data_IF_352579970060
#
_entry.id   IF_352579970060
#
_cell.length_a   1.000
_cell.length_b   1.000
_cell.length_c   1.000
_cell.angle_alpha   90.00
_cell.angle_beta   90.00
_cell.angle_gamma   90.00
#
_symmetry.space_group_name_H-M   'P 1'
#
loop_
_entity.id
_entity.type
_entity.pdbx_description
1 polymer ?
#
# COMPACT_ATOMS: atom_id res chain seq x y z
N UNK A 1 25.89 21.87 -0.43
CA UNK A 1 25.76 20.44 0.35
C UNK A 1 24.25 19.54 -0.55
N UNK A 2 24.70 19.13 -1.48
CA UNK A 2 24.03 18.09 -2.51
C UNK A 2 24.01 16.46 -2.16
N UNK A 3 24.77 15.75 -1.21
CA UNK A 3 25.80 14.76 -1.57
C UNK A 3 24.59 13.72 -0.46
N UNK A 4 23.89 13.96 0.17
CA UNK A 4 23.43 12.74 1.49
C UNK A 4 22.00 12.40 0.75
N UNK A 5 21.45 12.66 -0.66
CA UNK A 5 20.24 11.67 -0.72
C UNK A 5 19.97 10.89 -1.82
N UNK A 6 21.04 10.54 -2.08
CA UNK A 6 21.47 9.18 -2.99
C UNK A 6 21.98 7.62 -3.39
N UNK A 7 22.52 7.94 -1.88
CA UNK A 7 22.62 6.58 -1.62
C UNK A 7 21.73 5.39 -1.45
N UNK A 8 21.21 5.02 -2.68
CA UNK A 8 20.49 3.55 -3.01
C UNK A 8 21.43 2.78 -3.16
N UNK A 9 21.53 1.83 -2.04
CA UNK A 9 22.21 0.86 -2.26
C UNK A 9 21.56 -0.40 -2.92
N UNK A 10 22.42 -0.69 -4.02
CA UNK A 10 21.70 -1.84 -5.61
C UNK A 10 23.17 -1.71 -6.14
N UNK A 11 23.96 -2.12 -5.91
CA UNK A 11 25.10 -2.39 -7.01
C UNK A 11 24.68 -3.94 -7.73
N UNK A 12 24.37 -3.80 -8.93
CA UNK A 12 24.35 -4.85 -9.82
C UNK A 12 25.99 -4.70 -10.47
N UNK A 13 26.21 -5.63 -10.33
CA UNK A 13 27.55 -5.91 -11.34
C UNK A 13 27.54 -5.54 -12.79
N UNK A 14 28.34 -5.23 -12.87
CA UNK A 14 28.32 -4.69 -14.16
C UNK A 14 28.55 -3.34 -14.75
N UNK A 15 29.79 -2.52 -14.73
CA UNK A 15 30.55 -1.42 -15.05
C UNK A 15 30.00 -0.96 -16.46
N UNK A 16 28.55 -1.22 -17.52
CA UNK A 16 28.63 -0.69 -18.67
C UNK A 16 29.47 0.82 -18.15
N UNK A 17 30.42 1.09 -18.99
CA UNK A 17 30.65 2.85 -19.17
C UNK A 17 30.30 3.05 -20.14
N UNK A 18 28.62 4.28 -19.97
CA UNK A 18 28.19 4.40 -21.00
C UNK A 18 28.93 5.94 -21.22
N UNK A 19 29.29 6.70 -22.53
CA UNK A 19 29.85 7.56 -23.30
C UNK A 19 29.00 8.59 -23.72
N UNK A 20 29.13 9.88 -23.42
CA UNK A 20 28.48 10.98 -23.38
C UNK A 20 28.08 11.15 -24.62
N UNK A 21 28.02 10.07 -26.26
CA UNK A 21 26.92 10.20 -27.07
C UNK A 21 25.84 9.69 -26.83
N UNK A 22 25.71 8.47 -25.66
CA UNK A 22 24.50 7.67 -25.22
C UNK A 22 24.07 8.40 -24.64
N UNK A 23 24.28 9.54 -23.56
CA UNK A 23 23.63 10.30 -22.48
C UNK A 23 23.02 11.11 -23.50
N UNK A 24 23.58 11.65 -24.49
CA UNK A 24 23.24 12.96 -25.54
C UNK A 24 21.70 12.46 -26.42
N UNK A 25 22.07 10.81 -26.76
CA UNK A 25 20.79 10.36 -27.14
C UNK A 25 19.64 9.75 -26.44
N UNK A 26 19.98 9.32 -25.04
CA UNK A 26 18.83 9.61 -24.17
C UNK A 26 18.46 10.66 -23.21
N UNK A 27 19.24 12.22 -23.74
CA UNK A 27 18.49 12.93 -23.17
C UNK A 27 17.49 13.50 -24.47
N UNK A 28 17.80 13.27 -25.71
CA UNK A 28 16.89 13.53 -26.40
C UNK A 28 15.78 12.91 -27.01
N UNK A 29 15.84 11.39 -26.96
CA UNK A 29 14.73 10.35 -26.69
C UNK A 29 13.42 10.91 -25.79
N UNK A 30 14.09 10.89 -24.22
CA UNK A 30 13.23 11.47 -23.09
C UNK A 30 12.57 12.36 -23.49
N UNK A 31 13.27 13.45 -23.78
CA UNK A 31 13.12 15.25 -23.89
C UNK A 31 11.34 14.93 -25.00
N UNK A 32 12.04 14.44 -26.28
CA UNK A 32 11.02 14.14 -27.15
C UNK A 32 9.67 13.68 -26.81
N UNK A 33 10.35 12.39 -26.00
CA UNK A 33 9.05 11.62 -25.29
C UNK A 33 7.89 12.09 -24.57
N UNK A 34 8.80 13.14 -23.80
CA UNK A 34 7.60 14.26 -23.00
C UNK A 34 7.07 15.46 -23.67
N UNK A 35 7.39 15.86 -24.68
CA UNK A 35 7.11 17.41 -25.63
C UNK A 35 6.18 16.56 -26.50
N UNK A 36 6.21 15.29 -27.26
CA UNK A 36 6.04 14.69 -28.22
C UNK A 36 5.49 13.53 -27.94
N UNK A 37 4.17 13.27 -27.41
CA UNK A 37 4.35 11.65 -26.59
C UNK A 37 3.67 10.87 -27.75
N UNK A 38 4.05 9.51 -27.95
CA UNK A 38 3.52 8.21 -28.73
C UNK A 38 2.15 7.88 -28.19
N UNK A 39 1.92 7.18 -28.44
CA UNK A 39 0.70 6.80 -28.77
C UNK A 39 0.55 6.19 -26.91
N UNK A 40 -0.46 6.36 -26.05
CA UNK A 40 -0.24 5.70 -24.56
C UNK A 40 0.43 6.00 -23.69
N UNK A 41 1.58 7.02 -24.03
CA UNK A 41 2.68 7.48 -23.15
C UNK A 41 1.96 9.26 -22.21
N UNK A 42 2.06 8.87 -20.97
CA UNK A 42 1.79 10.30 -20.63
C UNK A 42 2.64 11.38 -20.69
N UNK A 43 2.78 12.11 -21.51
CA UNK A 43 3.45 13.44 -21.53
C UNK A 43 3.34 14.84 -20.94
N UNK A 44 4.22 15.66 -20.73
CA UNK A 44 4.39 16.90 -20.04
C UNK A 44 3.17 17.60 -20.07
N UNK A 45 1.92 17.81 -20.95
CA UNK A 45 1.30 18.29 -21.71
C UNK A 45 -0.20 17.84 -20.46
N UNK A 46 -0.15 16.45 -20.58
CA UNK A 46 -1.14 15.90 -20.01
C UNK A 46 -1.06 15.31 -18.56
N UNK A 47 0.47 15.28 -18.00
CA UNK A 47 0.61 15.54 -16.86
C UNK A 47 0.26 16.97 -16.24
N UNK A 48 0.70 18.15 -16.87
CA UNK A 48 -0.37 19.00 -16.35
C UNK A 48 -1.22 19.08 -16.09
N UNK A 49 -2.10 18.87 -17.01
CA UNK A 49 -3.70 18.70 -17.16
C UNK A 49 -4.16 17.86 -15.92
N UNK A 50 -3.78 16.94 -15.97
CA UNK A 50 -4.04 15.56 -14.21
C UNK A 50 -4.09 16.99 -13.17
N UNK A 51 -2.33 17.18 -13.03
CA UNK A 51 -1.89 17.84 -11.59
C UNK A 51 -2.99 19.00 -11.83
N UNK A 52 -3.17 19.85 -12.68
CA UNK A 52 -4.12 21.11 -12.32
C UNK A 52 -5.26 20.67 -11.97
N UNK A 53 -5.97 19.89 -12.73
CA UNK A 53 -7.51 18.87 -12.07
C UNK A 53 -7.37 18.64 -10.81
N UNK A 54 -6.19 17.73 -10.24
CA UNK A 54 -6.28 17.17 -8.82
C UNK A 54 -6.34 18.68 -7.80
N UNK A 55 -5.31 19.45 -7.78
CA UNK A 55 -5.26 20.83 -7.06
C UNK A 55 -6.23 21.76 -7.01
N UNK A 56 -6.98 21.76 -8.00
CA UNK A 56 -8.20 22.34 -8.23
C UNK A 56 -8.98 21.49 -7.06
N UNK A 57 -9.53 20.70 -7.70
CA UNK A 57 -10.52 19.58 -7.20
C UNK A 57 -10.05 19.89 -5.38
N UNK A 58 -8.51 19.66 -5.13
CA UNK A 58 -8.24 19.68 -3.82
C UNK A 58 -8.63 20.97 -3.07
N UNK A 59 -8.32 21.97 -3.86
CA UNK A 59 -8.70 24.11 -3.28
C UNK A 59 -10.31 23.88 -3.07
N UNK A 60 -11.18 23.20 -3.80
CA UNK A 60 -12.13 23.06 -3.25
C UNK A 60 -12.89 22.47 -2.18
N UNK A 61 -12.16 21.12 -1.64
CA UNK A 61 -12.71 20.69 -0.98
C UNK A 61 -12.29 20.91 0.26
N UNK A 62 -11.06 22.08 -0.13
CA UNK A 62 -10.24 22.43 1.54
C UNK A 62 -10.87 24.04 1.86
N UNK A 63 -11.84 24.13 1.41
CA UNK A 63 -12.63 25.15 1.31
C UNK A 63 -13.49 25.11 3.06
N UNK A 64 -13.36 23.76 3.62
CA UNK A 64 -13.92 23.81 4.91
C UNK A 64 -13.23 24.12 5.58
N UNK A 65 -11.53 24.17 5.58
CA UNK A 65 -10.72 24.15 6.29
C UNK A 65 -9.92 25.64 6.57
N UNK A 66 -10.60 26.39 6.04
CA UNK A 66 -10.53 27.79 5.88
C UNK A 66 -9.41 28.63 4.81
N UNK A 67 -9.60 29.72 4.84
CA UNK A 67 -9.16 30.90 3.44
C UNK A 67 -7.31 30.00 3.33
N UNK A 68 -6.71 30.09 4.67
CA UNK A 68 -5.56 29.90 4.60
C UNK A 68 -4.97 28.71 3.74
N UNK A 69 -5.63 27.44 4.06
CA UNK A 69 -5.67 26.28 2.89
C UNK A 69 -5.77 26.90 1.40
N UNK A 70 -7.03 27.38 1.57
CA UNK A 70 -7.27 27.64 -0.12
C UNK A 70 -6.34 28.18 -0.50
N UNK A 71 -5.86 29.37 -0.14
CA UNK A 71 -4.71 30.22 -0.62
C UNK A 71 -3.65 29.54 -1.06
N UNK A 72 -3.22 28.64 -0.36
CA UNK A 72 -2.22 27.51 -0.14
C UNK A 72 -2.31 26.51 -1.14
N UNK A 73 -3.23 26.05 -1.68
CA UNK A 73 -3.44 25.23 -2.77
C UNK A 73 -3.48 26.26 -4.14
N UNK A 74 -4.08 27.39 -3.42
CA UNK A 74 -4.07 28.26 -4.88
C UNK A 74 -2.74 28.45 -5.71
N UNK A 75 -1.60 28.50 -4.42
CA UNK A 75 -0.01 29.06 -4.62
C UNK A 75 0.71 27.88 -5.40
N UNK A 76 -0.08 26.93 -4.93
CA UNK A 76 0.46 25.04 -5.32
C UNK A 76 0.05 25.67 -6.96
N UNK A 77 -0.98 25.63 -7.14
CA UNK A 77 -1.65 26.02 -8.66
C UNK A 77 -0.52 26.97 -9.65
N UNK A 78 -0.44 27.81 -8.54
CA UNK A 78 0.42 28.92 -9.71
C UNK A 78 1.88 28.22 -9.66
N UNK A 79 2.74 27.91 -8.76
CA UNK A 79 3.78 27.00 -8.98
C UNK A 79 3.93 25.87 -9.23
N UNK A 80 2.86 25.33 -10.14
CA UNK A 80 2.34 23.92 -11.07
C UNK A 80 2.97 24.72 -12.27
N UNK A 81 1.76 25.53 -12.67
CA UNK A 81 1.84 26.17 -13.94
C UNK A 81 3.31 26.87 -14.74
N UNK A 82 3.76 27.70 -13.52
CA UNK A 82 5.14 28.26 -13.39
C UNK A 82 5.91 27.00 -13.97
N UNK A 83 6.13 25.84 -13.27
CA UNK A 83 7.21 24.76 -13.35
C UNK A 83 6.92 24.16 -14.59
N UNK A 84 5.88 23.68 -15.23
CA UNK A 84 5.41 23.24 -16.70
C UNK A 84 5.78 24.15 -17.57
N UNK A 85 5.97 25.22 -17.68
CA UNK A 85 5.71 26.47 -18.75
C UNK A 85 7.57 26.41 -18.99
N UNK A 86 8.27 26.42 -17.60
CA UNK A 86 9.85 27.05 -17.45
C UNK A 86 10.59 25.30 -17.51
N UNK A 87 9.96 24.12 -17.24
CA UNK A 87 10.48 23.01 -17.84
C UNK A 87 9.98 22.60 -19.38
N UNK A 88 9.11 23.03 -19.87
CA UNK A 88 9.21 22.94 -21.80
C UNK A 88 9.75 24.24 -22.37
N UNK A 89 10.16 24.97 -21.70
CA UNK A 89 11.06 25.82 -22.24
C UNK A 89 12.36 25.34 -22.16
N UNK A 90 12.77 24.94 -21.19
CA UNK A 90 14.52 24.00 -20.80
C UNK A 90 14.78 23.26 -21.75
N UNK A 91 13.25 22.20 -22.13
CA UNK A 91 13.19 21.17 -22.86
C UNK A 91 13.51 21.17 -24.25
N UNK A 92 12.55 22.43 -24.57
CA UNK A 92 12.55 22.66 -26.18
C UNK A 92 13.94 23.38 -26.72
N UNK A 93 14.56 24.04 -25.76
CA UNK A 93 16.11 24.50 -25.62
C UNK A 93 17.10 23.57 -25.60
N UNK A 94 17.02 22.79 -25.06
CA UNK A 94 17.66 21.55 -24.47
C UNK A 94 17.83 20.79 -26.02
N UNK A 95 16.57 20.50 -26.98
CA UNK A 95 16.76 19.96 -27.74
C UNK A 95 17.25 20.42 -29.55
N UNK A 96 17.00 21.66 -29.28
CA UNK A 96 17.29 22.66 -30.52
C UNK A 96 19.11 22.43 -30.04
N UNK A 97 19.54 22.82 -29.01
CA UNK A 97 20.86 22.70 -28.56
C UNK A 97 21.74 21.58 -28.16
N UNK A 98 21.13 20.59 -28.71
CA UNK A 98 21.34 19.10 -27.72
C UNK A 98 22.84 19.02 -27.96
N UNK A 99 23.18 19.11 -29.16
CA UNK A 99 24.61 19.02 -29.45
C UNK A 99 25.70 19.92 -28.78
N UNK A 100 25.65 21.49 -28.30
CA UNK A 100 26.12 22.02 -27.46
C UNK A 100 26.16 21.90 -25.55
N UNK A 101 25.16 20.89 -25.46
CA UNK A 101 25.02 20.13 -24.12
C UNK A 101 26.87 19.74 -23.59
N UNK A 102 27.16 20.70 -22.26
CA UNK A 102 28.22 19.80 -21.73
C UNK A 102 27.63 18.80 -20.96
N UNK A 103 28.34 17.55 -21.12
CA UNK A 103 27.68 16.64 -19.94
C UNK A 103 28.87 16.22 -19.48
N UNK A 104 28.53 15.91 -17.81
CA UNK A 104 29.68 15.39 -17.12
C UNK A 104 29.26 13.93 -16.20
N UNK A 105 29.70 13.05 -15.63
CA UNK A 105 29.36 12.28 -15.11
C UNK A 105 29.39 12.90 -13.39
N UNK A 106 28.67 12.41 -12.99
CA UNK A 106 28.29 13.36 -11.06
C UNK A 106 28.35 11.89 -10.25
N UNK A 107 27.99 11.07 -10.40
CA UNK A 107 28.04 9.75 -10.12
C UNK A 107 28.34 8.21 -11.00
N UNK A 108 27.51 7.31 -9.92
CA UNK A 108 27.87 5.83 -10.51
C UNK A 108 26.73 5.87 -11.68
N UNK A 109 25.51 5.49 -11.82
CA UNK A 109 24.37 5.67 -12.51
C UNK A 109 23.54 7.53 -12.52
N UNK A 110 24.29 8.09 -12.92
CA UNK A 110 24.00 9.74 -12.96
C UNK A 110 25.00 10.64 -13.57
N UNK A 111 24.46 11.44 -14.39
CA UNK A 111 25.06 12.21 -15.84
C UNK A 111 24.14 13.88 -15.12
N UNK A 112 25.27 14.69 -15.64
CA UNK A 112 24.60 16.39 -15.31
C UNK A 112 25.02 17.18 -16.79
N UNK A 113 23.82 17.34 -17.47
CA UNK A 113 23.91 17.93 -19.03
C UNK A 113 23.47 19.66 -18.59
N UNK A 114 24.17 20.28 -18.88
CA UNK A 114 24.24 22.05 -18.82
C UNK A 114 24.26 22.33 -20.23
N UNK A 115 23.75 23.03 -20.83
CA UNK A 115 24.01 24.47 -21.25
C UNK A 115 24.55 25.68 -21.16
N UNK A 116 25.89 25.87 -21.78
CA UNK A 116 26.43 27.30 -21.43
C UNK A 116 25.74 28.55 -20.86
N UNK A 117 25.98 29.44 -19.67
CA UNK A 117 25.14 30.54 -19.87
C UNK A 117 23.75 30.37 -19.23
N UNK A 118 23.34 29.12 -19.27
CA UNK A 118 22.29 28.84 -19.25
C UNK A 118 21.99 28.57 -17.36
N UNK A 119 21.09 28.92 -17.02
CA UNK A 119 20.72 28.97 -15.34
C UNK A 119 19.62 27.35 -14.84
N UNK A 120 19.47 26.87 -16.01
CA UNK A 120 18.36 25.40 -15.90
C UNK A 120 19.42 24.30 -15.85
N UNK A 121 19.22 23.15 -15.55
CA UNK A 121 20.46 22.15 -15.59
C UNK A 121 19.38 20.77 -15.52
N UNK A 122 19.77 19.18 -16.58
CA UNK A 122 19.39 18.74 -16.72
C UNK A 122 20.21 17.31 -15.90
N UNK A 123 19.50 16.66 -15.32
CA UNK A 123 20.60 15.25 -14.77
C UNK A 123 19.44 13.86 -15.66
N UNK A 124 20.97 13.01 -16.15
CA UNK A 124 20.30 11.65 -16.51
C UNK A 124 21.06 10.44 -15.67
N UNK A 125 19.63 9.66 -15.47
CA UNK A 125 20.46 8.79 -14.46
C UNK A 125 19.05 7.59 -14.84
N UNK A 126 20.54 6.66 -14.44
CA UNK A 126 19.91 4.85 -14.16
C UNK A 126 19.13 4.36 -13.16
N UNK A 127 18.05 3.88 -13.19
CA UNK A 127 17.55 3.87 -11.78
C UNK A 127 18.06 2.62 -11.32
N UNK A 128 17.46 2.00 -10.49
CA UNK A 128 18.38 0.69 -9.51
C UNK A 128 17.21 -0.61 -11.03
N UNK A 129 16.48 -0.42 -11.04
CA UNK A 129 15.58 -1.08 -12.15
C UNK A 129 15.67 -1.22 -13.51
N UNK A 130 16.84 -0.41 -13.55
CA UNK A 130 17.60 -0.77 -15.15
C UNK A 130 16.94 0.59 -15.93
N UNK A 131 15.90 1.35 -15.93
CA UNK A 131 14.98 2.21 -16.44
C UNK A 131 16.00 3.25 -16.63
N UNK A 132 15.65 4.44 -17.41
CA UNK A 132 15.89 5.53 -17.48
C UNK A 132 15.05 6.96 -17.26
N UNK A 133 15.85 8.12 -16.63
CA UNK A 133 15.17 9.34 -16.74
C UNK A 133 15.95 10.33 -16.58
N UNK A 134 15.78 11.40 -16.90
CA UNK A 134 15.89 12.62 -17.13
C UNK A 134 14.46 14.10 -16.29
N UNK A 135 15.73 14.58 -15.31
CA UNK A 135 15.10 14.65 -14.31
C UNK A 135 15.75 16.77 -14.88
N UNK A 136 14.59 17.39 -15.18
CA UNK A 136 14.74 19.09 -15.56
C UNK A 136 14.65 19.34 -13.81
N UNK A 137 15.57 20.17 -13.83
CA UNK A 137 15.50 20.81 -12.42
C UNK A 137 15.24 22.81 -12.39
N UNK A 138 14.21 22.81 -11.28
CA UNK A 138 14.23 24.02 -11.11
C UNK A 138 14.32 24.64 -10.03
N UNK A 139 13.89 23.85 -8.81
CA UNK A 139 14.52 24.94 -7.93
C UNK A 139 13.28 26.01 -7.91
N UNK A 140 12.29 25.75 -7.85
CA UNK A 140 10.76 27.07 -7.96
C UNK A 140 10.38 27.19 -6.52
N UNK A 141 10.68 28.01 -5.56
CA UNK A 141 9.83 28.39 -4.39
C UNK A 141 8.68 28.74 -4.48
N UNK A 142 7.36 28.05 -4.09
CA UNK A 142 6.15 28.05 -4.34
C UNK A 142 5.38 28.78 -3.29
N UNK A 143 5.86 28.48 -1.90
CA UNK A 143 5.12 29.12 -0.91
C UNK A 143 5.94 29.02 0.40
N UNK A 144 5.94 30.12 1.42
CA UNK A 144 6.13 30.12 3.05
C UNK A 144 5.18 30.20 3.56
N UNK A 145 4.37 29.89 4.28
CA UNK A 145 3.44 29.59 5.13
C UNK A 145 3.58 29.13 6.39
N UNK A 146 2.75 29.45 7.48
CA UNK A 146 2.28 28.35 8.98
C UNK A 146 0.42 28.41 8.16
N UNK A 147 0.60 27.29 8.43
CA UNK A 147 -0.92 26.35 8.37
C UNK A 147 -1.72 26.48 9.70
N UNK A 148 -2.96 27.18 9.65
CA UNK A 148 -3.51 26.92 11.43
C UNK A 148 -3.61 25.12 11.79
N UNK A 149 -3.98 25.42 12.99
CA UNK A 149 -4.16 23.36 13.41
C UNK A 149 -5.95 23.38 13.01
N UNK A 150 -5.82 22.52 11.79
CA UNK A 150 -7.38 21.93 11.53
C UNK A 150 -7.44 20.59 11.97
N UNK A 151 -6.66 19.78 12.68
CA UNK A 151 -6.61 18.49 12.73
C UNK A 151 -6.85 18.15 14.32
N UNK A 152 -6.96 19.43 15.12
CA UNK A 152 -7.02 19.50 16.34
C UNK A 152 -6.51 18.30 17.57
N UNK A 153 -5.48 17.82 16.90
CA UNK A 153 -4.97 15.96 17.31
C UNK A 153 -4.66 16.92 19.33
N UNK A 154 -4.59 15.93 20.22
CA UNK A 154 -3.79 15.98 20.98
C UNK A 154 -2.34 15.92 21.15
N UNK A 155 -1.90 16.76 21.41
CA UNK A 155 -0.23 16.76 21.20
C UNK A 155 0.63 15.33 21.20
N UNK A 156 -0.08 13.84 21.66
CA UNK A 156 0.32 13.21 21.50
C UNK A 156 0.00 12.24 20.53
N UNK A 157 -1.27 12.69 19.86
CA UNK A 157 -1.72 11.38 18.75
C UNK A 157 -1.42 12.21 18.02
N UNK A 158 -0.95 13.78 17.49
CA UNK A 158 -0.14 14.44 16.77
C UNK A 158 1.30 14.32 16.25
N UNK A 159 1.73 14.25 17.54
CA UNK A 159 3.54 13.17 17.44
C UNK A 159 3.35 11.66 17.02
N UNK A 160 2.03 11.00 17.32
CA UNK A 160 1.82 9.83 16.63
C UNK A 160 1.63 9.68 15.06
N UNK A 161 1.04 10.68 14.59
CA UNK A 161 0.64 10.38 13.15
C UNK A 161 1.77 11.43 12.35
N UNK A 162 2.69 12.48 13.04
CA UNK A 162 3.78 13.09 12.37
C UNK A 162 4.47 11.92 12.55
N UNK A 163 5.03 11.04 13.29
CA UNK A 163 5.72 9.74 13.25
C UNK A 163 5.77 8.68 12.51
N UNK A 164 3.93 8.28 12.22
CA UNK A 164 3.43 7.79 10.67
C UNK A 164 4.39 8.47 9.46
N UNK A 165 4.64 10.05 9.12
CA UNK A 165 5.17 9.99 7.85
C UNK A 165 6.50 10.12 8.25
N UNK A 166 7.54 10.42 9.15
CA UNK A 166 8.72 10.33 9.27
C UNK A 166 9.15 9.01 8.99
N UNK A 167 8.60 7.95 9.17
CA UNK A 167 8.40 6.12 9.08
C UNK A 167 8.46 5.93 7.56
N UNK A 168 7.41 6.67 6.93
CA UNK A 168 7.05 6.31 5.50
C UNK A 168 8.24 7.90 4.55
N UNK A 169 7.72 8.66 4.00
CA UNK A 169 7.90 9.36 3.08
C UNK A 169 9.08 10.73 3.77
N UNK A 170 8.52 11.02 4.77
CA UNK A 170 9.38 12.10 5.23
C UNK A 170 10.41 12.06 6.26
N UNK A 171 11.26 12.61 6.57
CA UNK A 171 12.91 12.64 7.30
C UNK A 171 13.29 13.66 8.00
N UNK A 172 13.36 13.27 9.77
CA UNK A 172 13.76 14.72 9.97
C UNK A 172 15.78 14.73 10.23
N UNK A 173 15.56 16.13 9.67
CA UNK A 173 17.41 16.26 10.14
C UNK A 173 17.32 16.91 11.50
N UNK A 174 18.14 16.27 12.32
CA UNK A 174 18.72 16.99 13.68
C UNK A 174 19.22 18.09 13.94
N UNK A 175 20.57 18.37 12.73
CA UNK A 175 20.98 19.22 12.98
C UNK A 175 20.35 20.88 12.34
N UNK A 176 19.24 20.65 12.04
CA UNK A 176 18.77 21.41 11.31
C UNK A 176 17.75 21.84 12.09
N UNK A 177 17.02 21.32 12.81
CA UNK A 177 15.71 21.27 13.75
C UNK A 177 14.60 21.20 12.04
N UNK A 178 14.70 20.49 11.21
CA UNK A 178 14.02 20.48 10.31
C UNK A 178 12.99 19.52 10.05
N UNK A 179 11.96 18.82 9.17
CA UNK A 179 11.59 17.72 8.62
C UNK A 179 11.19 18.06 7.03
N UNK A 180 12.12 17.08 6.16
CA UNK A 180 12.14 16.99 4.66
C UNK A 180 11.30 16.13 4.55
N UNK A 181 10.08 16.41 3.23
CA UNK A 181 9.60 15.17 2.33
C UNK A 181 10.00 15.52 0.97
N UNK A 182 9.60 15.09 0.15
CA UNK A 182 9.99 14.72 -1.04
C UNK A 182 8.54 14.20 -1.96
N UNK A 183 8.02 14.09 -2.73
CA UNK A 183 6.96 13.37 -3.22
C UNK A 183 6.67 14.02 -4.86
N UNK A 184 5.80 13.12 -5.40
CA UNK A 184 5.13 13.12 -7.03
C UNK A 184 3.64 13.75 -6.69
N UNK A 185 3.17 13.11 -5.63
CA UNK A 185 1.76 13.49 -5.82
C UNK A 185 1.41 14.50 -5.04
N UNK A 186 0.13 15.26 -5.42
CA UNK A 186 -0.58 16.18 -4.74
C UNK A 186 -1.00 16.38 -4.08
N UNK A 187 -1.71 15.13 -3.92
CA UNK A 187 -2.34 14.93 -2.50
C UNK A 187 -1.56 14.92 -0.71
N UNK A 188 0.09 14.98 -1.36
CA UNK A 188 1.13 14.35 -0.09
C UNK A 188 1.32 16.31 -0.12
N UNK A 189 1.61 17.01 -1.24
CA UNK A 189 2.25 18.33 -0.93
C UNK A 189 0.69 19.30 -0.37
N UNK A 190 -0.48 18.55 -0.62
CA UNK A 190 -1.91 19.58 -0.34
C UNK A 190 -2.17 19.52 1.48
N UNK A 191 -1.37 17.61 1.62
CA UNK A 191 -2.17 17.73 3.14
C UNK A 191 -0.88 17.66 4.42
N UNK A 192 0.64 17.28 3.88
CA UNK A 192 1.89 17.51 4.85
C UNK A 192 1.17 18.17 5.51
N UNK A 193 1.46 19.71 5.25
CA UNK A 193 1.82 20.77 6.13
C UNK A 193 0.47 21.01 7.46
N UNK A 194 -0.35 20.50 7.23
CA UNK A 194 -1.52 20.19 8.35
C UNK A 194 -0.96 19.33 8.96
N UNK A 195 -0.42 18.67 9.16
CA UNK A 195 0.11 17.60 10.67
C UNK A 195 1.45 18.73 11.21
N UNK A 196 1.89 19.72 10.56
CA UNK A 196 2.86 20.70 11.41
C UNK A 196 2.05 22.16 11.97
N UNK A 197 1.57 21.82 12.99
CA UNK A 197 0.13 22.97 12.88
C UNK A 197 1.10 24.10 13.01
N UNK A 198 1.01 25.64 13.10
CA UNK A 198 1.87 26.70 13.56
C UNK A 198 3.73 26.51 13.31
N UNK A 199 4.27 26.06 12.64
CA UNK A 199 5.08 25.42 12.00
C UNK A 199 5.56 26.13 10.68
N UNK A 200 6.45 26.92 10.42
CA UNK A 200 6.78 27.63 9.01
C UNK A 200 7.03 26.29 8.10
N UNK A 201 6.49 26.42 7.20
CA UNK A 201 6.32 25.18 6.18
C UNK A 201 6.95 25.92 4.19
N UNK A 202 7.91 25.62 4.14
CA UNK A 202 8.53 26.05 2.87
C UNK A 202 7.96 25.04 1.93
N UNK A 203 7.64 25.40 0.63
CA UNK A 203 7.31 24.34 -0.52
C UNK A 203 7.93 24.81 -1.92
N UNK A 204 8.34 23.95 -2.67
CA UNK A 204 9.08 23.88 -3.80
C UNK A 204 8.51 23.09 -4.90
N UNK A 205 8.65 23.36 -6.40
CA UNK A 205 8.89 22.67 -7.08
C UNK A 205 10.11 22.64 -7.66
N UNK A 206 10.79 20.97 -7.16
CA UNK A 206 12.20 20.84 -7.67
C UNK A 206 12.63 20.54 -8.94
N UNK A 207 11.65 19.97 -9.67
CA UNK A 207 11.95 19.05 -11.07
C UNK A 207 10.92 18.76 -11.99
N UNK A 208 10.81 18.85 -12.86
CA UNK A 208 10.03 17.56 -13.67
C UNK A 208 10.82 16.93 -14.00
N UNK A 209 10.22 15.20 -13.99
CA UNK A 209 10.83 14.05 -14.24
C UNK A 209 10.23 13.41 -15.30
N UNK A 210 11.10 13.36 -16.33
CA UNK A 210 10.58 12.04 -17.70
C UNK A 210 11.17 10.69 -17.06
N UNK A 211 10.75 9.98 -17.36
CA UNK A 211 10.89 8.66 -17.19
C UNK A 211 10.34 7.77 -18.67
N UNK A 212 11.00 6.72 -18.50
CA UNK A 212 10.97 5.89 -19.98
C UNK A 212 9.44 5.65 -19.89
N UNK A 213 8.69 5.61 -18.77
CA UNK A 213 7.00 5.39 -18.94
C UNK A 213 5.85 6.65 -18.27
N UNK A 214 6.64 7.76 -17.98
CA UNK A 214 5.39 8.75 -17.57
C UNK A 214 6.49 9.99 -17.06
N UNK A 215 6.01 11.33 -17.05
CA UNK A 215 6.45 12.42 -16.84
C UNK A 215 5.70 12.69 -15.85
N UNK A 216 6.81 13.55 -14.66
CA UNK A 216 6.36 13.52 -13.33
C UNK A 216 6.45 14.89 -12.86
N UNK A 217 6.12 15.48 -12.03
CA UNK A 217 6.65 16.81 -11.37
C UNK A 217 7.06 16.19 -9.88
N UNK A 218 8.10 17.03 -9.46
CA UNK A 218 8.37 16.93 -7.77
C UNK A 218 8.26 17.86 -7.08
N UNK A 219 8.05 17.75 -5.96
CA UNK A 219 7.61 18.57 -4.58
C UNK A 219 8.45 18.36 -3.91
N UNK A 220 9.11 19.65 -3.12
CA UNK A 220 9.86 19.61 -2.35
C UNK A 220 9.32 20.36 -0.70
N UNK A 221 9.72 19.84 0.41
CA UNK A 221 8.49 20.79 1.04
C UNK A 221 9.38 20.51 2.49
N UNK A 222 9.65 21.44 3.38
CA UNK A 222 10.52 21.79 4.40
C UNK A 222 9.42 22.53 5.50
N UNK A 223 9.69 21.58 6.69
CA UNK A 223 8.85 22.20 7.56
C UNK A 223 10.21 22.36 8.92
N UNK A 224 10.42 23.85 9.12
CA UNK A 224 11.08 24.28 9.82
C UNK A 224 10.54 24.23 11.84
N UNK A 225 12.10 24.41 12.02
CA UNK A 225 11.82 24.71 13.86
C UNK A 225 10.72 23.73 14.16
N UNK A 226 11.19 22.25 14.42
CA UNK A 226 11.00 20.95 14.68
C UNK A 226 11.64 20.81 15.95
N UNK A 227 11.45 21.53 16.56
CA UNK A 227 12.34 20.84 18.12
C UNK A 227 11.85 19.72 19.29
N UNK A 228 12.71 19.21 19.96
CA UNK A 228 12.27 18.24 20.56
C UNK A 228 11.11 17.00 20.18
N UNK A 229 12.16 16.29 19.02
CA UNK A 229 11.77 15.00 18.37
C UNK A 229 11.68 14.15 18.75
N UNK A 230 10.50 13.14 18.82
CA UNK A 230 11.45 11.80 19.51
C UNK A 230 12.81 11.68 18.85
N UNK A 231 13.29 10.55 19.67
CA UNK A 231 14.50 10.00 19.12
C UNK A 231 14.59 10.02 18.05
N UNK A 232 13.52 8.67 17.87
CA UNK A 232 13.46 7.32 17.05
C UNK A 232 13.32 8.36 15.25
N UNK A 233 12.89 9.40 15.26
CA UNK A 233 13.01 10.41 13.96
C UNK A 233 14.31 10.71 13.93
N UNK A 234 15.10 10.98 14.78
CA UNK A 234 16.63 10.53 13.68
C UNK A 234 17.71 9.16 13.62
N UNK A 235 16.70 8.26 13.69
CA UNK A 235 17.27 7.34 13.16
C UNK A 235 17.55 7.25 12.05
N UNK A 236 18.35 5.70 11.26
CA UNK A 236 18.48 5.69 9.48
C UNK A 236 17.67 4.93 9.32
N UNK A 237 17.51 4.50 8.30
CA UNK A 237 16.14 4.07 7.55
C UNK A 237 16.26 2.46 7.62
N UNK A 238 17.59 1.77 7.55
CA UNK A 238 17.60 0.55 8.35
C UNK A 238 17.19 0.46 10.11
N UNK A 239 17.44 1.30 10.89
CA UNK A 239 16.63 1.16 12.05
C UNK A 239 15.35 1.37 12.28
N UNK A 240 14.94 2.58 11.28
CA UNK A 240 12.93 2.76 11.09
C UNK A 240 12.74 1.33 10.83
N UNK A 241 12.98 0.71 9.83
CA UNK A 241 12.35 -0.96 9.75
C UNK A 241 12.43 -1.49 10.91
N UNK A 242 13.14 -1.71 12.18
CA UNK A 242 12.55 -2.41 12.53
C UNK A 242 11.64 -2.17 13.67
N UNK A 243 11.60 -0.86 13.69
CA UNK A 243 10.28 0.00 14.35
C UNK A 243 9.08 -0.15 13.55
N UNK A 244 8.89 -0.51 12.44
CA UNK A 244 8.09 -0.57 11.41
C UNK A 244 7.50 -2.35 11.51
N UNK A 245 8.11 -2.61 11.73
CA UNK A 245 8.33 -4.73 11.96
C UNK A 245 7.59 -4.46 13.23
N UNK A 246 8.03 -4.24 14.40
CA UNK A 246 7.72 -4.31 15.55
C UNK A 246 6.09 -3.57 15.91
N UNK A 247 5.70 -2.37 14.98
CA UNK A 247 4.54 -1.78 14.76
C UNK A 247 3.40 -2.81 14.00
N UNK A 248 3.55 -3.10 13.60
CA UNK A 248 3.25 -4.28 12.02
C UNK A 248 2.97 -5.63 13.12
N UNK A 249 3.74 -5.89 13.47
CA UNK A 249 3.82 -7.24 14.42
C UNK A 249 2.64 -7.29 15.58
N UNK A 250 3.08 -6.06 16.58
CA UNK A 250 1.98 -5.96 17.51
C UNK A 250 0.76 -5.87 17.06
N UNK A 251 0.28 -5.12 15.95
CA UNK A 251 -1.14 -5.08 15.64
C UNK A 251 -1.20 -6.22 14.95
N UNK A 252 -0.56 -7.05 14.47
CA UNK A 252 -1.18 -8.38 14.13
C UNK A 252 -1.48 -9.43 15.46
N UNK A 253 -0.89 -9.16 16.53
CA UNK A 253 -1.19 -9.72 17.73
C UNK A 253 -2.39 -8.93 18.49
N UNK A 254 -3.08 -8.30 17.77
CA UNK A 254 -4.20 -8.02 18.23
C UNK A 254 -4.08 -6.57 19.11
N UNK A 255 -2.43 -6.48 19.37
CA UNK A 255 -2.44 -5.31 20.29
C UNK A 255 -2.19 -3.55 19.56
N UNK A 256 -3.45 -3.60 19.09
CA UNK A 256 -3.82 -1.96 18.61
C UNK A 256 -4.57 -0.96 19.27
N UNK A 257 -3.59 0.02 19.69
CA UNK A 257 -4.34 1.36 20.49
C UNK A 257 -4.59 2.37 19.36
N UNK A 258 -4.55 3.74 20.05
CA UNK A 258 -5.00 4.48 18.96
C UNK A 258 -3.67 5.49 18.34
N UNK A 259 -2.83 5.34 19.48
CA UNK A 259 -1.60 5.78 19.04
C UNK A 259 -1.15 5.10 17.59
N UNK A 260 -0.71 3.79 18.16
CA UNK A 260 -0.44 2.70 16.76
C UNK A 260 -1.08 2.44 15.45
N UNK A 261 -2.37 2.72 16.11
CA UNK A 261 -3.25 3.10 15.07
C UNK A 261 -2.86 4.34 13.82
N UNK A 262 -2.37 5.69 14.72
CA UNK A 262 -2.14 6.88 13.67
C UNK A 262 -1.11 6.20 12.87
N UNK A 263 -0.08 5.73 13.93
CA UNK A 263 1.38 5.61 12.69
C UNK A 263 1.15 5.01 12.18
N UNK A 264 0.93 3.53 11.98
CA UNK A 264 0.43 2.52 10.80
C UNK A 264 -0.83 2.96 10.16
N UNK A 265 -1.39 3.90 10.06
CA UNK A 265 -2.00 4.55 9.18
C UNK A 265 -1.67 5.78 8.30
N UNK A 266 -1.00 6.50 8.94
CA UNK A 266 0.08 7.37 8.14
C UNK A 266 1.09 6.73 7.41
N UNK A 267 1.83 5.92 7.80
CA UNK A 267 2.71 5.20 7.33
C UNK A 267 1.62 4.15 6.08
N UNK A 268 0.99 3.54 6.22
CA UNK A 268 0.31 3.15 4.98
C UNK A 268 -0.13 4.18 3.89
N UNK A 269 -0.45 5.75 4.50
CA UNK A 269 -1.39 6.49 3.73
C UNK A 269 0.14 6.74 2.83
N UNK A 270 1.55 6.58 3.17
CA UNK A 270 2.37 7.32 2.66
C UNK A 270 3.30 6.30 1.51
N UNK A 271 3.73 5.11 2.25
CA UNK A 271 4.62 3.96 1.64
C UNK A 271 3.28 2.40 1.67
N UNK A 272 2.54 2.30 2.23
CA UNK A 272 1.70 1.25 2.14
C UNK A 272 1.43 0.99 0.00
N UNK A 273 1.35 -0.22 -0.14
CA UNK A 273 0.64 -0.34 -1.34
C UNK A 273 -0.84 -0.65 -1.13
N UNK A 274 -1.09 -0.25 -2.61
CA UNK A 274 -2.97 -0.27 -2.71
C UNK A 274 -3.03 -2.23 -2.71
N UNK A 275 -3.82 -2.82 -1.97
CA UNK A 275 -3.88 -4.07 -2.55
C UNK A 275 -4.40 -4.08 -3.85
N UNK A 276 -3.89 -4.38 -4.80
CA UNK A 276 -3.85 -4.09 -6.52
C UNK A 276 -5.58 -4.49 -6.38
N UNK A 277 -5.75 -4.00 -8.20
CA UNK A 277 -6.83 -3.80 -8.83
C UNK A 277 -7.99 -5.24 -8.70
N UNK A 278 -7.21 -6.37 -8.03
CA UNK A 278 -7.80 -7.65 -8.35
C UNK A 278 -8.46 -8.11 -6.63
N UNK A 279 -7.75 -7.49 -4.89
CA UNK A 279 -7.40 -7.12 -4.16
C UNK A 279 -8.54 -6.82 -3.32
N UNK A 280 -9.51 -5.75 -3.64
CA UNK A 280 -10.27 -5.01 -2.77
C UNK A 280 -10.91 -5.51 -2.10
N UNK A 281 -11.40 -6.96 -1.77
CA UNK A 281 -11.75 -7.85 -1.20
C UNK A 281 -10.57 -8.25 0.15
N UNK A 282 -9.72 -8.27 -0.30
CA UNK A 282 -9.03 -8.14 0.99
C UNK A 282 -8.67 -7.12 2.04
N UNK A 283 -9.38 -6.74 2.96
CA UNK A 283 -9.33 -6.22 4.17
C UNK A 283 -7.97 -6.21 4.55
N UNK A 284 -6.83 -5.49 4.59
CA UNK A 284 -5.93 -5.83 5.24
C UNK A 284 -4.63 -4.27 4.89
N UNK A 285 -3.62 -4.34 5.27
CA UNK A 285 -2.83 -3.06 5.25
C UNK A 285 -1.61 -3.97 5.01
N UNK A 286 -1.17 -3.18 3.53
CA UNK A 286 0.31 -4.09 2.77
C UNK A 286 1.27 -2.98 2.67
N UNK A 287 2.65 -3.28 2.96
CA UNK A 287 3.77 -2.18 3.32
C UNK A 287 4.93 -2.67 3.09
N UNK A 288 5.80 -1.71 1.77
CA UNK A 288 6.54 -2.29 1.36
C UNK A 288 7.87 -2.12 2.16
N UNK A 289 8.37 -2.60 2.96
CA UNK A 289 9.33 -2.84 4.52
C UNK A 289 10.73 -3.29 3.77
N UNK A 290 11.43 -2.27 3.39
CA UNK A 290 13.17 -3.21 2.96
C UNK A 290 12.11 -3.14 1.48
N UNK A 291 13.03 -4.76 1.18
CA UNK A 291 12.85 -5.25 -0.13
C UNK A 291 11.54 -6.41 -0.20
N UNK A 292 11.02 -6.23 1.28
CA UNK A 292 10.20 -7.33 1.58
C UNK A 292 8.39 -6.42 1.96
N UNK A 293 7.49 -7.60 1.19
CA UNK A 293 5.83 -7.28 1.64
C UNK A 293 5.75 -7.12 2.82
N UNK A 294 4.93 -6.48 3.71
CA UNK A 294 4.62 -6.98 5.49
C UNK A 294 3.20 -6.42 5.20
N UNK A 295 2.54 -7.20 6.34
CA UNK A 295 1.19 -6.88 5.66
C UNK A 295 0.55 -6.48 7.42
N UNK A 296 -0.48 -5.86 7.57
CA UNK A 296 -1.01 -5.45 9.03
C UNK A 296 -2.32 -6.92 8.47
N UNK A 297 -2.72 -7.67 9.19
CA UNK A 297 -3.76 -8.59 8.59
C UNK A 297 -5.28 -8.42 8.81
N UNK A 298 -5.87 -9.02 8.50
CA UNK A 298 -7.58 -8.09 8.18
C UNK A 298 -7.94 -7.95 9.62
N UNK A 299 -8.09 -8.52 11.03
CA UNK A 299 -8.29 -8.47 12.27
C UNK A 299 -7.52 -6.76 12.75
N UNK A 300 -6.32 -6.47 12.26
CA UNK A 300 -5.06 -5.56 13.02
C UNK A 300 -5.96 -4.51 11.94
N UNK A 301 -5.98 -4.67 10.44
CA UNK A 301 -6.89 -3.77 9.93
C UNK A 301 -7.48 -2.94 9.89
N UNK A 302 -8.86 -3.68 10.36
CA UNK A 302 -10.20 -3.30 10.69
C UNK A 302 -10.25 -3.03 11.93
N UNK A 303 -8.95 -3.25 13.12
CA UNK A 303 -9.20 -2.51 14.60
C UNK A 303 -8.77 -1.10 14.33
N UNK A 304 -7.35 -0.88 13.48
CA UNK A 304 -6.98 0.24 12.82
C UNK A 304 -8.28 1.30 12.67
N UNK A 305 -8.49 0.76 11.58
CA UNK A 305 -9.45 1.72 10.91
C UNK A 305 -10.78 2.33 11.57
N UNK A 306 -10.97 1.33 12.40
CA UNK A 306 -12.29 1.75 13.53
C UNK A 306 -12.07 2.87 14.02
N UNK A 307 -10.92 2.38 14.92
CA UNK A 307 -10.25 3.24 15.70
C UNK A 307 -10.03 4.88 14.91
N UNK A 308 -9.47 4.66 14.37
CA UNK A 308 -9.13 6.14 13.34
C UNK A 308 -10.60 6.66 13.19
N UNK A 309 -11.69 5.78 12.81
CA UNK A 309 -12.94 6.60 12.45
C UNK A 309 -14.16 7.07 14.11
N UNK A 310 -13.44 6.24 14.52
CA UNK A 310 -14.09 7.09 16.05
C UNK A 310 -13.85 7.62 16.98
N UNK A 311 -11.96 7.48 16.74
CA UNK A 311 -11.64 8.63 17.64
C UNK A 311 -10.78 10.13 17.11
N UNK A 312 -10.38 9.68 15.64
CA UNK A 312 -10.32 10.90 15.20
C UNK A 312 -10.43 10.92 13.38
N UNK A 313 -11.83 11.12 13.17
CA UNK A 313 -12.24 11.12 12.15
C UNK A 313 -11.89 12.16 11.02
N UNK A 314 -12.01 13.39 11.66
CA UNK A 314 -11.58 14.65 11.28
C UNK A 314 -9.89 14.48 10.23
N UNK A 315 -9.40 13.63 10.81
CA UNK A 315 -7.96 13.20 10.07
C UNK A 315 -8.21 12.33 8.74
N UNK A 316 -9.23 11.20 8.64
CA UNK A 316 -9.98 10.80 7.51
C UNK A 316 -10.30 11.91 6.52
N UNK A 317 -11.05 12.48 6.95
CA UNK A 317 -11.81 13.47 6.42
C UNK A 317 -11.17 14.32 5.35
N UNK A 318 -9.87 14.81 6.63
CA UNK A 318 -9.03 15.86 5.78
C UNK A 318 -7.98 15.51 4.93
N UNK A 319 -7.85 13.85 5.08
CA UNK A 319 -6.89 13.34 3.72
C UNK A 319 -7.40 12.60 2.38
N UNK A 320 -8.48 12.46 3.09
CA UNK A 320 -9.77 11.90 2.07
C UNK A 320 -9.96 13.65 1.03
N UNK A 321 -10.26 14.73 1.52
CA UNK A 321 -10.42 15.45 1.13
C UNK A 321 -8.83 16.61 -0.12
N UNK A 322 -7.91 15.92 0.03
CA UNK A 322 -6.76 16.03 -0.30
C UNK A 322 -6.77 15.32 -1.71
N UNK A 323 -7.71 14.08 -1.58
CA UNK A 323 -7.91 12.75 -2.73
C UNK A 323 -7.13 11.75 -2.32
N UNK A 324 -7.03 11.30 -1.12
CA UNK A 324 -5.97 10.52 -0.76
C UNK A 324 -6.88 8.92 -0.75
N UNK A 325 -7.12 8.48 -2.00
CA UNK A 325 -8.10 6.86 -1.70
C UNK A 325 -7.37 6.16 -0.72
N UNK A 326 -6.31 6.33 -0.22
CA UNK A 326 -5.99 5.45 0.74
C UNK A 326 -6.82 5.93 2.07
N UNK A 327 -6.91 7.01 2.16
CA UNK A 327 -7.86 7.46 3.67
C UNK A 327 -9.45 7.14 3.09
N UNK A 328 -9.44 7.16 1.83
CA UNK A 328 -10.54 6.50 1.82
C UNK A 328 -10.75 5.22 1.86
N UNK A 329 -10.08 4.68 1.60
CA UNK A 329 -9.89 2.80 1.95
C UNK A 329 -9.90 2.27 3.16
N UNK A 330 -9.13 3.32 4.41
CA UNK A 330 -9.27 3.07 5.54
C UNK A 330 -10.61 3.39 6.08
N UNK A 331 -11.30 4.26 5.62
CA UNK A 331 -12.52 5.16 5.91
C UNK A 331 -13.85 3.52 5.87
N UNK A 332 -13.55 3.50 4.38
CA UNK A 332 -14.29 1.92 4.08
C UNK A 332 -14.16 0.70 5.23
N UNK A 333 -13.01 0.55 4.97
CA UNK A 333 -12.63 -0.55 6.25
C UNK A 333 -12.80 -0.43 7.36
N UNK A 334 -13.63 0.40 8.05
CA UNK A 334 -13.44 1.01 9.60
C UNK A 334 -15.50 0.14 9.87
N UNK A 335 -15.73 0.13 8.20
CA UNK A 335 -17.02 -0.51 7.96
C UNK A 335 -17.50 -2.26 8.03
N UNK A 336 -16.46 -2.46 7.61
CA UNK A 336 -16.07 -4.02 7.68
C UNK A 336 -16.40 -4.71 8.91
N UNK A 337 -17.22 -5.40 9.06
CA UNK A 337 -17.55 -5.98 10.07
C UNK A 337 -16.25 -6.90 10.03
N UNK A 338 -15.17 -7.53 10.87
CA UNK A 338 -14.08 -7.81 11.18
C UNK A 338 -14.43 -9.60 10.98
N UNK A 339 -13.73 -10.25 9.76
CA UNK A 339 -14.15 -11.35 9.38
C UNK A 339 -13.23 -11.95 10.74
N UNK A 340 -13.79 -13.01 11.46
CA UNK A 340 -13.26 -14.03 12.45
C UNK A 340 -12.65 -14.68 11.40
N UNK A 341 -11.27 -14.62 10.54
CA UNK A 341 -10.81 -15.98 9.84
C UNK A 341 -10.62 -16.70 11.56
N UNK A 342 -11.50 -17.16 12.27
CA UNK A 342 -10.80 -17.91 12.90
C UNK A 342 -11.50 -19.28 11.81
N UNK A 343 -10.24 -19.68 11.86
CA UNK A 343 -10.36 -21.23 10.28
C UNK A 343 -11.13 -21.98 11.25
N UNK A 344 -12.36 -22.16 11.10
CA UNK A 344 -13.19 -23.50 11.99
C UNK A 344 -12.37 -24.86 11.26
N UNK A 345 -12.34 -25.48 12.35
CA UNK A 345 -11.63 -26.63 12.44
C UNK A 345 -12.59 -28.14 12.24
N UNK A 346 -12.21 -28.90 11.24
CA UNK A 346 -12.75 -30.11 11.68
C UNK A 346 -11.48 -31.09 12.48
N UNK A 347 -12.27 -31.32 13.74
CA UNK A 347 -10.81 -32.22 13.97
C UNK A 347 -11.32 -33.44 13.97
N UNK A 348 -10.34 -33.96 13.39
CA UNK A 348 -10.21 -36.03 13.08
C UNK A 348 -8.90 -36.42 13.65
N UNK A 349 -9.34 -37.62 14.29
CA UNK A 349 -7.92 -38.11 14.73
C UNK A 349 -6.96 -36.88 16.33
N UNK A 350 -7.32 -36.01 16.78
CA UNK A 350 -6.66 -35.13 17.13
C UNK A 350 -6.08 -34.11 16.61
N UNK A 351 -6.45 -34.23 14.91
CA UNK A 351 -5.51 -33.26 13.81
C UNK A 351 -6.96 -32.08 13.43
N UNK A 352 -6.52 -30.88 13.72
CA UNK A 352 -7.42 -29.68 13.35
C UNK A 352 -6.98 -29.48 11.81
N UNK A 353 -8.37 -30.20 10.64
CA UNK A 353 -8.51 -29.89 9.21
C UNK A 353 -8.92 -28.74 9.23
N UNK A 354 -8.72 -27.31 8.63
CA UNK A 354 -9.23 -26.16 7.89
C UNK A 354 -10.70 -26.41 7.74
N UNK A 355 -11.87 -26.13 7.34
CA UNK A 355 -12.84 -26.38 6.47
C UNK A 355 -12.68 -24.88 5.15
N UNK A 356 -12.82 -25.25 4.38
CA UNK A 356 -12.92 -24.53 3.13
C UNK A 356 -14.13 -24.25 2.21
N UNK A 357 -14.47 -23.24 1.72
CA UNK A 357 -14.90 -23.36 -0.18
C UNK A 357 -14.42 -23.46 -0.55
N UNK A 358 -14.15 -23.94 -1.60
CA UNK A 358 -12.97 -24.28 -3.39
C UNK A 358 -13.81 -24.70 -4.30
N UNK A 359 -13.33 -23.91 -5.50
CA UNK A 359 -13.59 -24.02 -6.78
C UNK A 359 -14.05 -23.09 -7.67
N UNK A 360 -14.50 -23.10 -8.80
CA UNK A 360 -14.23 -22.08 -9.63
C UNK A 360 -15.65 -20.66 -9.50
N UNK A 361 -15.22 -19.73 -9.85
CA UNK A 361 -15.98 -18.71 -9.53
C UNK A 361 -17.57 -18.79 -9.49
N UNK A 362 -17.97 -19.66 -10.10
CA UNK A 362 -19.69 -20.01 -10.07
C UNK A 362 -20.00 -21.28 -9.23
N UNK A 363 -19.25 -21.79 -9.06
CA UNK A 363 -19.34 -22.75 -7.85
C UNK A 363 -18.42 -23.16 -7.18
N UNK A 364 -18.55 -23.30 -5.21
CA UNK A 364 -17.82 -23.60 -4.30
C UNK A 364 -18.10 -24.87 -3.87
N UNK A 365 -17.04 -25.87 -3.43
CA UNK A 365 -17.64 -27.05 -2.79
C UNK A 365 -16.61 -26.77 -1.51
N UNK A 366 -17.22 -27.66 -0.72
CA UNK A 366 -16.71 -27.97 0.61
C UNK A 366 -15.97 -28.45 0.92
N UNK A 367 -14.27 -28.29 1.89
CA UNK A 367 -13.58 -29.16 1.69
C UNK A 367 -12.60 -29.22 3.42
N UNK A 368 -12.04 -30.17 3.79
CA UNK A 368 -11.16 -29.75 4.98
C UNK A 368 -9.77 -30.29 4.65
N UNK A 369 -8.86 -28.88 4.87
CA UNK A 369 -7.06 -29.23 4.66
C UNK A 369 -6.44 -28.84 5.84
N UNK A 370 -5.24 -30.02 5.81
CA UNK A 370 -4.27 -29.26 6.47
C UNK A 370 -2.84 -29.92 5.86
N UNK A 371 -2.00 -28.96 6.07
CA UNK A 371 -1.36 -27.94 5.65
C UNK A 371 0.13 -29.51 6.08
N UNK A 372 1.33 -29.74 5.35
CA UNK A 372 2.00 -30.68 6.28
C UNK A 372 3.11 -29.35 6.20
N UNK A 373 4.01 -29.52 7.33
CA UNK A 373 5.05 -28.09 7.82
C UNK A 373 5.87 -29.02 8.79
N UNK A 374 6.88 -28.18 8.93
CA UNK A 374 8.04 -28.83 9.93
C UNK A 374 7.67 -29.45 11.15
N UNK A 375 6.62 -28.56 11.76
CA UNK A 375 6.65 -28.94 13.51
C UNK A 375 5.13 -29.83 13.18
N UNK A 376 4.50 -30.34 12.37
CA UNK A 376 3.16 -31.17 12.40
C UNK A 376 3.47 -32.38 11.66
N UNK A 377 4.82 -32.36 11.13
CA UNK A 377 5.12 -33.87 9.71
C UNK A 377 5.23 -34.99 10.92
N UNK A 378 5.58 -35.12 11.90
CA UNK A 378 5.57 -36.25 12.50
C UNK A 378 3.39 -36.43 13.12
N UNK A 379 2.92 -35.67 13.80
CA UNK A 379 1.62 -35.81 13.74
C UNK A 379 1.27 -36.21 12.58
N UNK A 380 1.27 -35.75 11.69
CA UNK A 380 0.32 -36.03 10.19
C UNK A 380 0.83 -37.25 9.04
N UNK A 381 2.12 -38.08 9.88
CA UNK A 381 3.03 -39.17 9.24
C UNK A 381 1.94 -40.34 8.94
N UNK A 382 1.20 -41.10 10.16
CA UNK A 382 0.23 -41.78 10.09
C UNK A 382 -1.35 -41.69 9.82
N UNK A 383 -2.02 -40.11 9.50
CA UNK A 383 -3.16 -39.30 9.89
C UNK A 383 -4.27 -39.87 8.63
N UNK A 384 -3.05 -39.80 7.39
CA UNK A 384 -4.22 -40.90 6.00
C UNK A 384 -4.68 -41.71 7.36
N UNK A 385 -4.36 -42.58 7.38
CA UNK A 385 -4.72 -44.52 7.69
C UNK A 385 -5.55 -44.22 9.21
N UNK A 386 -5.27 -43.30 10.82
CA UNK A 386 -5.90 -43.38 11.60
C UNK A 386 -7.43 -42.30 11.13
N UNK A 387 -7.62 -41.55 10.30
CA UNK A 387 -8.57 -40.52 9.34
C UNK A 387 -9.77 -41.70 8.89
N UNK A 388 -8.77 -42.82 7.84
CA UNK A 388 -9.50 -43.76 7.41
C UNK A 388 -10.25 -44.60 8.37
N UNK A 389 -9.85 -44.79 9.42
CA UNK A 389 -10.41 -45.68 10.48
C UNK A 389 -11.49 -45.37 11.23
N UNK A 390 -11.50 -43.55 11.84
CA UNK A 390 -12.94 -43.13 12.10
C UNK A 390 -13.57 -43.15 10.73
N UNK A 391 -13.09 -42.84 9.27
CA UNK A 391 -14.21 -43.12 8.58
C UNK A 391 -13.83 -41.85 7.74
N UNK A 392 -13.09 -40.90 7.72
CA UNK A 392 -13.28 -40.03 6.67
C UNK A 392 -11.69 -40.19 6.04
N UNK A 393 -11.91 -40.53 4.34
CA UNK A 393 -10.98 -40.43 3.26
C UNK A 393 -10.48 -38.83 2.53
N UNK A 394 -8.96 -39.35 3.54
CA UNK A 394 -8.36 -37.75 3.15
C UNK A 394 -6.90 -38.67 1.81
N UNK A 395 -7.19 -37.58 1.34
CA UNK A 395 -6.21 -37.40 -0.11
C UNK A 395 -4.74 -36.52 0.29
N UNK A 396 -3.54 -37.09 -0.28
CA UNK A 396 -2.31 -36.11 -0.04
C UNK A 396 -2.40 -35.50 -1.39
N UNK A 397 -2.71 -34.26 -1.21
CA UNK A 397 -2.65 -33.09 -2.14
C UNK A 397 -1.18 -32.14 -2.30
N UNK A 398 -0.72 -31.64 -3.36
CA UNK A 398 0.22 -30.86 -3.68
C UNK A 398 -0.14 -29.37 -3.54
N UNK A 399 -0.52 -28.46 -2.61
CA UNK A 399 -1.29 -27.43 -2.56
C UNK A 399 0.00 -26.16 -2.79
N UNK A 400 1.00 -26.68 -3.13
CA UNK A 400 1.72 -25.27 -4.17
C UNK A 400 3.09 -26.31 -4.61
N UNK A 401 3.84 -25.22 -5.39
CA UNK A 401 5.30 -25.36 -5.40
C UNK A 401 6.10 -25.86 -4.65
N UNK A 402 5.82 -25.65 -3.52
CA UNK A 402 6.62 -26.07 -1.69
C UNK A 402 6.15 -26.80 -0.86
N UNK A 403 4.51 -26.73 -1.15
CA UNK A 403 3.66 -26.76 0.22
C UNK A 403 2.99 -28.22 -0.29
N UNK A 404 2.87 -29.54 0.67
CA UNK A 404 1.91 -31.02 0.73
C UNK A 404 0.93 -30.50 1.78
N UNK A 405 -0.17 -31.12 1.16
CA UNK A 405 -1.69 -30.79 2.65
C UNK A 405 -2.22 -32.60 2.44
N UNK A 406 -2.76 -32.73 3.64
CA UNK A 406 -3.82 -33.76 3.27
C UNK A 406 -5.67 -32.71 3.61
N UNK A 407 -6.06 -33.47 2.32
CA UNK A 407 -7.54 -33.00 1.91
C UNK A 407 -8.73 -33.73 2.02
N UNK A 408 -10.03 -33.79 2.38
CA UNK A 408 -10.99 -34.17 2.43
C UNK A 408 -12.04 -33.70 1.47
N UNK A 409 -12.42 -34.31 0.71
CA UNK A 409 -13.57 -33.32 -0.01
C UNK A 409 -14.91 -33.62 0.30
N UNK A 410 -16.09 -32.87 -0.20
CA UNK A 410 -17.31 -32.79 0.20
C UNK A 410 -17.69 -34.11 0.43
N UNK A 411 -18.00 -35.26 -0.50
CA UNK A 411 -18.52 -36.25 -0.67
C UNK A 411 -17.72 -37.25 0.77
N UNK A 412 -16.54 -36.66 1.08
CA UNK A 412 -16.05 -37.65 2.45
C UNK A 412 -16.16 -37.14 3.71
N UNK A 413 -16.52 -35.92 3.51
CA UNK A 413 -16.88 -35.32 4.61
C UNK A 413 -18.25 -35.57 5.14
N UNK A 414 -19.40 -35.45 4.25
CA UNK A 414 -20.89 -36.09 4.09
C UNK A 414 -20.58 -37.34 4.93
N UNK A 415 -19.79 -38.51 4.19
CA UNK A 415 -19.77 -39.81 4.40
C UNK A 415 -19.13 -40.35 6.42
N UNK A 416 -18.67 -38.94 6.49
CA UNK A 416 -18.20 -39.08 7.91
C UNK A 416 -18.88 -38.57 8.80
N UNK A 417 -19.90 -37.43 8.65
CA UNK A 417 -20.99 -36.49 8.61
C UNK A 417 -22.07 -37.81 9.30
N UNK A 418 -22.38 -38.68 8.20
CA UNK A 418 -23.44 -39.78 8.11
C UNK A 418 -23.10 -40.68 9.98
N UNK A 419 -21.65 -40.67 9.74
CA UNK A 419 -21.02 -41.46 10.90
C UNK A 419 -21.24 -40.74 13.07
N UNK A 420 -20.77 -39.84 11.92
CA UNK A 420 -20.85 -38.30 13.52
C UNK A 420 -21.81 -37.27 13.39
N UNK A 421 -23.11 -37.55 13.54
CA UNK A 421 -24.10 -36.56 12.72
C UNK A 421 -23.68 -35.46 13.76
N UNK A 422 -22.73 -35.08 14.71
CA UNK A 422 -23.01 -33.63 15.26
C UNK A 422 -21.67 -32.77 14.60
N UNK A 423 -20.66 -33.67 13.52
CA UNK A 423 -20.20 -33.41 12.63
C UNK A 423 -20.92 -32.07 11.73
N UNK A 424 -22.05 -32.56 11.30
CA UNK A 424 -23.15 -31.83 10.55
C UNK A 424 -23.36 -30.28 11.08
N UNK A 425 -23.33 -30.37 12.56
CA UNK A 425 -23.58 -28.44 12.80
C UNK A 425 -22.26 -27.74 12.41
N UNK A 426 -20.57 -28.69 12.52
CA UNK A 426 -19.46 -28.09 12.45
C UNK A 426 -19.76 -27.53 10.92
N UNK A 427 -20.26 -28.24 10.02
CA UNK A 427 -19.94 -28.05 8.00
C UNK A 427 -21.30 -26.96 8.09
N UNK A 428 -22.24 -26.79 8.93
CA UNK A 428 -23.88 -26.03 9.00
C UNK A 428 -22.93 -24.44 9.50
N UNK A 429 -22.39 -24.85 10.60
CA UNK A 429 -22.00 -23.35 10.69
C UNK A 429 -21.39 -22.52 10.33
N UNK A 430 -20.68 -23.65 9.69
CA UNK A 430 -18.79 -22.97 8.67
C UNK A 430 -20.12 -22.43 7.07
N UNK A 431 -20.89 -23.41 6.55
CA UNK A 431 -20.95 -22.64 5.37
C UNK A 431 -22.31 -21.78 5.27
N UNK A 432 -22.93 -21.64 6.84
CA UNK A 432 -23.97 -20.75 6.61
C UNK A 432 -23.21 -19.09 6.97
N UNK A 433 -22.06 -19.65 8.16
CA UNK A 433 -21.44 -18.21 8.15
C UNK A 433 -20.17 -17.77 6.36
N UNK A 434 -20.29 -18.55 5.73
CA UNK A 434 -19.69 -18.46 5.02
C UNK A 434 -20.67 -17.55 3.67
N UNK A 435 -21.99 -18.14 3.87
CA UNK A 435 -23.11 -17.30 3.04
C UNK A 435 -23.62 -16.38 3.55
N UNK A 436 -23.55 -16.07 4.62
CA UNK A 436 -23.91 -14.31 5.40
C UNK A 436 -22.58 -13.74 4.77
N UNK A 437 -21.62 -14.22 4.79
CA UNK A 437 -20.35 -13.64 4.51
C UNK A 437 -20.05 -12.84 2.51
N UNK A 438 -21.35 -13.59 1.86
CA UNK A 438 -20.82 -13.58 0.51
C UNK A 438 -21.86 -12.55 0.19
N UNK A 439 -21.45 -11.90 -0.58
CA UNK A 439 -22.08 -10.57 -1.53
C UNK A 439 -23.29 -11.19 -2.14
N UNK A 440 -24.55 -10.63 -1.98
CA UNK A 440 -25.92 -10.89 -2.89
C UNK A 440 -25.72 -11.06 -4.04
N UNK A 441 -24.77 -10.79 -5.06
CA UNK A 441 -24.80 -11.04 -6.47
C UNK A 441 -23.65 -11.69 -6.96
N UNK A 442 -22.60 -11.98 -5.64
CA UNK A 442 -21.60 -12.86 -5.67
C UNK A 442 -22.40 -14.38 -6.89
N UNK A 443 -21.45 -14.70 -7.89
CA UNK A 443 -22.14 -15.98 -8.44
C UNK A 443 -22.18 -17.37 -8.28
N UNK A 444 -21.45 -17.30 -7.38
CA UNK A 444 -21.23 -18.55 -6.53
C UNK A 444 -22.25 -18.90 -5.48
N UNK A 445 -23.12 -17.72 -4.94
CA UNK A 445 -24.13 -17.43 -3.94
C UNK A 445 -25.52 -18.54 -4.02
N UNK A 446 -25.67 -19.05 -5.53
CA UNK A 446 -26.86 -19.69 -5.48
C UNK A 446 -26.01 -21.72 -5.41
N UNK A 447 -24.88 -21.62 -5.37
CA UNK A 447 -24.60 -23.24 -5.38
C UNK A 447 -24.09 -23.32 -4.26
N UNK A 448 -23.94 -22.47 -2.93
CA UNK A 448 -23.10 -22.39 -1.73
C UNK A 448 -24.64 -22.23 -0.55
N UNK A 449 -26.22 -21.89 -0.88
CA UNK A 449 -26.88 -21.82 -0.92
C UNK A 449 -27.74 -23.11 -0.63
N UNK A 450 -27.48 -24.06 -2.01
CA UNK A 450 -28.11 -25.56 -2.41
C UNK A 450 -27.06 -26.17 -1.55
N UNK A 451 -25.79 -26.05 -1.66
CA UNK A 451 -24.99 -26.80 -0.27
C UNK A 451 -25.51 -26.93 1.16
N UNK A 452 -25.77 -25.48 1.66
CA UNK A 452 -26.65 -25.69 3.18
C UNK A 452 -27.78 -26.78 3.13
N UNK A 453 -28.68 -26.38 2.24
CA UNK A 453 -29.89 -26.84 2.54
C UNK A 453 -29.55 -28.51 2.15
N UNK A 454 -28.83 -29.29 1.51
CA UNK A 454 -28.19 -30.20 1.07
C UNK A 454 -27.69 -30.87 2.64
N UNK A 455 -26.99 -29.62 3.59
CA UNK A 455 -26.19 -30.84 4.54
C UNK A 455 -27.39 -30.77 5.52
N UNK A 456 -28.39 -29.61 5.60
CA UNK A 456 -29.68 -29.40 6.23
C UNK A 456 -30.01 -30.85 6.53
N UNK A 457 -30.90 -31.48 5.24
CA UNK A 457 -31.40 -32.35 4.69
C UNK A 457 -30.40 -33.23 4.92
N UNK A 458 -29.35 -33.79 5.32
CA UNK A 458 -28.02 -34.75 4.83
C UNK A 458 -28.60 -35.06 6.90
N UNK A 459 -28.22 -33.88 7.69
CA UNK A 459 -28.31 -33.94 9.38
C UNK A 459 -29.42 -34.64 9.71
N UNK A 460 -30.79 -34.55 9.01
CA UNK A 460 -32.10 -34.45 9.58
C UNK A 460 -32.27 -36.11 9.26
N UNK A 461 -31.91 -36.44 8.12
CA UNK A 461 -31.89 -38.13 7.70
C UNK A 461 -30.89 -38.74 8.48
N UNK A 462 -29.74 -38.31 8.87
CA UNK A 462 -28.59 -39.15 10.05
C UNK A 462 -29.47 -39.04 11.37
N UNK A 463 -29.94 -38.11 11.76
CA UNK A 463 -30.72 -37.85 12.97
C UNK A 463 -31.60 -38.85 13.12
N UNK A 464 -32.35 -38.80 11.85
CA UNK A 464 -33.63 -39.85 12.08
C UNK A 464 -33.50 -41.66 11.68
N UNK A 465 -32.32 -42.11 11.04
CA UNK A 465 -30.98 -43.37 11.11
C UNK A 465 -31.03 -43.88 12.42
N UNK A 466 -30.40 -42.60 13.39
CA UNK A 466 -29.88 -43.35 14.57
C UNK A 466 -30.96 -43.05 15.70
N UNK A 467 -32.26 -42.47 15.91
CA UNK A 467 -33.28 -42.60 16.38
C UNK A 467 -33.65 -44.16 16.23
N UNK A 468 -34.35 -44.30 14.73
CA UNK A 468 -34.77 -45.65 14.39
C UNK A 468 -33.91 -47.07 14.70
N UNK A 469 -32.85 -47.00 15.35
CA UNK A 469 -31.93 -47.57 15.58
C UNK A 469 -31.62 -48.00 17.13
N UNK A 470 -32.27 -47.15 18.09
CA UNK A 470 -32.89 -46.94 19.41
C UNK A 470 -34.03 -47.74 20.32
N UNK A 471 -35.00 -47.63 18.73
CA UNK A 471 -36.11 -48.56 19.10
C UNK A 471 -35.54 -50.01 18.48
#
# INVERSE_FOLDING_TARGET
MVERYMRGNGAGEGFEEFDEWFIRRKIEELLRRALFPPSGYRGLKATHEEVAQELAEIRGNYAQYGEAYVEYVGRLGEGEEKAFREAEKAMREALKRVDELKIKRTGKTRWKAKLPGEKWRIYVSRKPNGYWSVEVVLLLKIARLRLPDVLELSPELLVAAQTGWILGDASYIADHGRVDMATAQSWQVASFPGFWPGKEVTVYVRSIVINETRVSMVWFIYVHGVRDAPREWALRKEEKQGIILAEIEAANEGKVDIVRALKLALLYVTDGEYPGSSNTGKHLLQFAVGQRSRQVRTEGAVRVARLLYEKVPQLLEYMAASGCQKAEFLASLASVKPRHYAPRYLEVCGVKMNLRLAGPKNRRYLMAQVYITRNNEEMLRDFPERARREGLEVRRVKVSKRYWGYRAGEKSLMKYADRYPRVYDTLIAFVQEELEAMPLDHPARPSVERLLERLRKARERALKKLGARQE
#
